data_IF_522831924926
#
_entry.id   IF_522831924926
#
_cell.length_a   1.000
_cell.length_b   1.000
_cell.length_c   1.000
_cell.angle_alpha   90.00
_cell.angle_beta   90.00
_cell.angle_gamma   90.00
#
_symmetry.space_group_name_H-M   'P 1'
#
loop_
_entity.id
_entity.type
_entity.pdbx_description
1 polymer ?
#
# COMPACT_ATOMS: atom_id res chain seq x y z
N UNK A 1 11.49 -34.44 30.24
CA UNK A 1 10.32 -34.59 30.95
C UNK A 1 10.61 -33.41 32.44
N UNK A 2 11.48 -33.08 31.78
CA UNK A 2 12.27 -31.58 32.92
C UNK A 2 12.00 -30.42 32.94
N UNK A 3 11.74 -29.90 31.68
CA UNK A 3 11.20 -28.49 31.19
C UNK A 3 9.91 -28.29 32.07
N UNK A 4 9.32 -29.27 32.70
CA UNK A 4 7.78 -28.60 32.59
C UNK A 4 7.62 -28.00 34.23
N UNK A 5 8.90 -28.39 35.08
CA UNK A 5 8.73 -28.06 36.25
C UNK A 5 9.24 -26.24 36.90
N UNK A 6 9.54 -26.01 35.83
CA UNK A 6 10.14 -24.59 36.08
C UNK A 6 9.33 -23.40 35.44
N UNK A 7 8.79 -23.73 34.25
CA UNK A 7 8.52 -23.03 33.64
C UNK A 7 6.35 -22.96 33.84
N UNK A 8 6.07 -23.91 34.39
CA UNK A 8 5.11 -23.46 34.78
C UNK A 8 4.25 -23.02 35.70
N UNK A 9 5.15 -22.11 37.18
CA UNK A 9 5.02 -21.81 37.85
C UNK A 9 5.57 -19.93 37.38
N UNK A 10 6.31 -19.57 36.35
CA UNK A 10 6.70 -18.65 35.89
C UNK A 10 5.09 -18.50 34.90
N UNK A 11 5.00 -19.32 34.60
CA UNK A 11 3.41 -18.96 33.13
C UNK A 11 2.31 -18.51 33.79
N UNK A 12 2.11 -19.17 35.41
CA UNK A 12 1.15 -18.96 36.45
C UNK A 12 1.31 -17.35 36.40
N UNK A 13 2.67 -16.91 36.71
CA UNK A 13 3.18 -16.00 38.01
C UNK A 13 2.70 -14.28 36.99
N UNK A 14 3.52 -14.76 35.47
CA UNK A 14 2.97 -13.68 34.43
C UNK A 14 1.14 -13.59 33.93
N UNK A 15 0.44 -15.00 34.08
CA UNK A 15 -0.43 -14.65 34.19
C UNK A 15 -1.46 -14.02 34.99
N UNK A 16 -0.99 -14.11 36.28
CA UNK A 16 -1.70 -13.38 37.39
C UNK A 16 -1.39 -11.87 37.20
N UNK A 17 -0.06 -11.70 37.06
CA UNK A 17 0.64 -10.27 37.06
C UNK A 17 -0.04 -9.64 35.83
N UNK A 18 -0.47 -10.15 34.35
CA UNK A 18 -1.17 -9.85 33.76
C UNK A 18 -2.94 -9.54 33.75
N UNK A 19 -3.61 -10.52 34.53
CA UNK A 19 -4.80 -10.63 34.69
C UNK A 19 -5.18 -9.59 35.56
N UNK A 20 -3.91 -9.25 36.68
CA UNK A 20 -4.34 -8.30 38.00
C UNK A 20 -3.91 -6.63 36.93
N UNK A 21 -3.02 -6.31 36.14
CA UNK A 21 -3.17 -5.16 35.87
C UNK A 21 -3.88 -5.38 34.46
N UNK A 22 -4.74 -6.41 34.17
CA UNK A 22 -5.71 -6.29 32.59
C UNK A 22 -6.84 -6.03 33.86
N UNK A 23 -7.03 -6.20 35.19
CA UNK A 23 -8.50 -5.86 36.18
C UNK A 23 -8.03 -4.38 36.11
N UNK A 24 -6.59 -4.50 37.12
CA UNK A 24 -6.66 -2.53 37.19
C UNK A 24 -6.96 -1.40 36.11
N UNK A 25 -5.97 -1.90 35.05
CA UNK A 25 -6.26 -1.05 33.73
C UNK A 25 -7.91 -1.41 32.88
N UNK A 26 -8.61 -2.36 32.92
CA UNK A 26 -9.54 -2.13 32.63
C UNK A 26 -11.09 -1.83 33.47
N UNK A 27 -10.76 -2.01 34.51
CA UNK A 27 -12.01 -1.73 35.40
C UNK A 27 -11.98 -0.24 35.56
N UNK A 28 -10.97 0.47 35.51
CA UNK A 28 -10.83 2.22 35.85
C UNK A 28 -11.25 2.54 34.54
N UNK A 29 -10.35 2.13 33.46
CA UNK A 29 -10.55 2.48 32.36
C UNK A 29 -12.27 2.32 31.49
N UNK A 30 -12.80 1.15 32.12
CA UNK A 30 -14.32 0.76 31.17
C UNK A 30 -15.53 1.79 32.44
N UNK A 31 -14.89 2.06 33.69
CA UNK A 31 -15.78 2.63 34.82
C UNK A 31 -15.76 4.30 34.33
N UNK A 32 -14.67 4.63 33.77
CA UNK A 32 -14.68 6.50 33.47
C UNK A 32 -14.58 6.49 31.59
N UNK A 33 -14.48 5.65 30.66
CA UNK A 33 -14.63 5.62 29.70
C UNK A 33 -15.45 4.63 28.83
N UNK A 34 -15.20 3.19 29.46
CA UNK A 34 -15.61 2.09 28.33
C UNK A 34 -17.87 1.95 28.55
N UNK A 35 -18.05 2.67 29.61
CA UNK A 35 -19.48 2.45 29.79
C UNK A 35 -20.17 3.67 28.68
N UNK A 36 -19.35 4.10 27.81
CA UNK A 36 -20.00 4.40 26.87
C UNK A 36 -20.92 3.30 25.86
N UNK A 37 -22.54 3.54 26.11
CA UNK A 37 -23.42 2.59 25.50
C UNK A 37 -22.78 1.76 24.68
N UNK A 38 -23.12 0.61 24.76
CA UNK A 38 -23.05 -0.62 23.60
C UNK A 38 -24.05 0.16 22.74
N UNK A 39 -23.65 0.57 21.72
CA UNK A 39 -25.12 0.71 20.85
C UNK A 39 -25.63 -0.54 20.93
N UNK A 40 -26.82 -1.21 21.12
CA UNK A 40 -27.91 -2.15 20.70
C UNK A 40 -28.58 -1.81 19.67
N UNK A 41 -27.98 -0.58 18.63
CA UNK A 41 -27.95 -0.43 17.63
C UNK A 41 -27.92 -1.06 16.04
N UNK A 42 -29.11 -1.75 15.85
CA UNK A 42 -28.52 -3.02 14.39
C UNK A 42 -28.14 -1.90 13.54
N UNK A 43 -26.92 -2.03 13.23
CA UNK A 43 -25.93 -1.68 12.12
C UNK A 43 -26.00 -2.27 10.75
N UNK A 44 -25.93 -3.69 10.54
CA UNK A 44 -26.56 -3.87 9.46
C UNK A 44 -28.18 -4.67 9.38
N UNK A 45 -28.61 -4.70 8.58
CA UNK A 45 -29.95 -5.55 7.95
C UNK A 45 -29.85 -6.25 7.32
N UNK A 46 -30.29 -7.54 6.69
CA UNK A 46 -30.76 -8.28 5.70
C UNK A 46 -31.65 -7.53 5.05
N UNK A 47 -30.52 -7.36 2.71
CA UNK A 47 -31.83 -7.49 2.01
C UNK A 47 -33.05 -7.94 1.64
N UNK A 48 -32.91 -9.34 2.41
CA UNK A 48 -33.90 -10.37 1.95
C UNK A 48 -34.19 -11.07 3.48
N UNK A 49 -35.28 -10.93 4.42
CA UNK A 49 -35.64 -11.01 5.13
C UNK A 49 -35.67 -12.56 5.90
N UNK A 50 -35.02 -13.06 6.66
CA UNK A 50 -34.97 -14.55 7.09
C UNK A 50 -34.13 -15.28 5.66
N UNK A 51 -33.40 -14.61 5.36
CA UNK A 51 -32.59 -15.74 3.90
C UNK A 51 -30.98 -15.52 4.86
N UNK A 52 -30.68 -16.40 5.29
CA UNK A 52 -29.25 -16.84 5.84
C UNK A 52 -28.29 -16.30 4.42
N UNK A 53 -28.60 -16.29 3.09
CA UNK A 53 -28.18 -15.95 2.23
C UNK A 53 -28.00 -14.56 1.56
N UNK A 54 -28.62 -14.05 2.46
CA UNK A 54 -29.00 -12.29 1.97
C UNK A 54 -27.82 -11.79 2.54
N UNK A 55 -27.70 -10.71 1.31
CA UNK A 55 -26.43 -9.91 1.65
C UNK A 55 -27.04 -9.01 3.02
N UNK A 56 -26.39 -8.22 3.51
CA UNK A 56 -26.15 -7.41 5.01
C UNK A 56 -25.76 -6.23 4.13
N UNK A 57 -26.74 -4.99 4.75
CA UNK A 57 -26.41 -3.59 4.29
C UNK A 57 -26.33 -2.84 5.63
N UNK A 58 -25.57 -1.60 5.67
CA UNK A 58 -25.66 -0.82 6.71
C UNK A 58 -26.68 0.27 6.52
N UNK A 59 -27.20 0.18 7.83
CA UNK A 59 -29.09 1.04 8.02
C UNK A 59 -29.04 2.18 7.50
N UNK A 60 -27.65 2.76 8.22
CA UNK A 60 -27.74 4.52 7.39
C UNK A 60 -27.96 4.59 6.28
N UNK A 61 -27.92 3.76 5.04
CA UNK A 61 -27.42 3.70 3.67
C UNK A 61 -28.55 2.43 3.02
N UNK A 62 -29.36 2.06 4.04
CA UNK A 62 -30.33 0.80 3.41
C UNK A 62 -30.91 0.92 1.99
N UNK A 63 -31.51 1.94 1.96
CA UNK A 63 -31.62 2.49 0.72
C UNK A 63 -30.89 2.59 -0.60
N UNK A 64 -30.13 3.25 -0.42
CA UNK A 64 -29.13 4.16 -1.41
C UNK A 64 -27.61 3.65 -1.15
N UNK A 65 -27.04 2.93 -1.60
CA UNK A 65 -25.38 2.93 -1.71
C UNK A 65 -24.60 4.07 -1.84
N UNK A 66 -23.94 4.15 -1.08
CA UNK A 66 -23.17 5.32 -0.74
C UNK A 66 -21.46 5.09 -1.85
N UNK A 67 -21.46 6.08 -3.28
CA UNK A 67 -20.90 5.75 -3.88
C UNK A 67 -19.56 6.42 -4.08
N UNK A 68 -19.66 7.57 -3.69
CA UNK A 68 -18.21 8.61 -2.98
C UNK A 68 -18.38 9.21 -1.66
N UNK A 69 -17.02 9.54 -1.31
CA UNK A 69 -17.16 10.20 -0.07
C UNK A 69 -17.28 11.37 -0.59
N UNK A 70 -16.77 12.21 -1.67
CA UNK A 70 -17.25 13.67 -2.07
C UNK A 70 -18.20 14.02 -3.33
N UNK A 71 -19.35 14.60 -3.19
CA UNK A 71 -20.37 15.07 -3.90
C UNK A 71 -19.69 15.40 -5.41
N UNK A 72 -20.12 14.45 -6.26
CA UNK A 72 -20.02 14.69 -7.99
C UNK A 72 -18.58 14.17 -8.29
N UNK A 73 -18.15 13.66 -7.27
CA UNK A 73 -16.42 12.76 -7.25
C UNK A 73 -16.68 11.80 -7.92
N UNK A 74 -16.35 11.29 -8.59
CA UNK A 74 -16.31 9.89 -9.08
C UNK A 74 -15.46 8.55 -9.54
N UNK A 75 -13.97 9.42 -9.63
CA UNK A 75 -13.01 8.68 -9.61
C UNK A 75 -12.01 8.63 -9.11
N UNK A 76 -10.73 7.51 -9.32
CA UNK A 76 -9.79 8.18 -7.84
C UNK A 76 -8.99 9.02 -8.19
N UNK A 77 -8.71 9.98 -9.96
CA UNK A 77 -8.20 11.01 -10.06
C UNK A 77 -9.03 11.95 -9.84
N UNK A 78 -9.89 12.16 -9.89
CA UNK A 78 -10.79 13.43 -9.33
C UNK A 78 -10.75 13.62 -7.76
N UNK A 79 -11.08 12.36 -6.83
CA UNK A 79 -10.77 12.60 -5.94
C UNK A 79 -9.27 12.77 -5.47
N UNK A 80 -8.37 12.44 -5.44
CA UNK A 80 -6.90 12.54 -5.11
C UNK A 80 -6.75 14.54 -5.31
N UNK A 81 -7.00 15.02 -6.52
CA UNK A 81 -6.90 16.20 -6.96
C UNK A 81 -7.92 17.00 -6.26
N UNK A 82 -9.10 16.67 -5.83
CA UNK A 82 -9.98 17.38 -4.63
C UNK A 82 -9.46 17.44 -3.56
N UNK A 83 -8.86 16.64 -2.67
CA UNK A 83 -7.98 16.90 -2.07
C UNK A 83 -6.77 17.77 -1.89
N UNK A 84 -6.25 17.40 -2.71
CA UNK A 84 -5.03 18.23 -3.35
C UNK A 84 -5.52 19.78 -3.16
N UNK A 85 -6.71 20.33 -3.60
CA UNK A 85 -7.14 21.36 -3.99
C UNK A 85 -6.96 22.04 -2.42
N UNK A 86 -7.56 21.06 -1.36
CA UNK A 86 -7.68 21.62 0.36
C UNK A 86 -6.98 21.46 0.67
N UNK A 87 -5.53 20.66 0.50
CA UNK A 87 -4.56 19.92 1.67
C UNK A 87 -3.61 20.11 1.12
N UNK A 88 -3.18 21.23 -0.07
CA UNK A 88 -1.99 21.05 -0.82
C UNK A 88 -0.76 20.71 0.05
N UNK A 89 -0.53 22.12 0.91
CA UNK A 89 0.95 22.01 1.75
C UNK A 89 0.60 21.31 2.75
N UNK A 90 -0.08 20.32 3.03
CA UNK A 90 -0.03 19.44 4.22
C UNK A 90 0.82 17.87 3.71
N UNK A 91 1.80 17.68 4.78
CA UNK A 91 2.14 16.16 4.49
C UNK A 91 1.09 15.37 4.26
N UNK A 92 1.60 14.21 2.79
CA UNK A 92 1.05 13.43 2.23
C UNK A 92 1.82 12.16 2.94
N UNK A 93 2.94 11.64 2.25
CA UNK A 93 3.12 10.75 2.35
C UNK A 93 5.24 10.99 2.80
N UNK A 94 5.33 9.95 3.71
CA UNK A 94 6.52 10.12 4.87
C UNK A 94 7.37 9.24 4.66
N UNK A 95 9.01 9.14 3.88
CA UNK A 95 9.50 8.20 4.00
C UNK A 95 10.74 8.17 5.18
N UNK A 96 10.76 7.54 5.74
CA UNK A 96 12.78 7.16 6.73
C UNK A 96 14.08 7.43 5.63
N UNK A 97 15.02 8.44 6.02
CA UNK A 97 16.69 8.30 5.65
C UNK A 97 16.99 7.12 6.46
N UNK A 98 17.45 6.41 5.30
CA UNK A 98 18.23 5.24 5.49
C UNK A 98 19.92 5.34 6.10
N UNK A 99 20.41 5.73 7.03
CA UNK A 99 21.58 6.49 7.84
C UNK A 99 22.53 5.23 7.43
N UNK A 100 22.69 4.01 7.91
CA UNK A 100 23.75 3.10 7.81
C UNK A 100 22.60 1.65 7.66
N UNK A 101 23.36 0.64 6.78
CA UNK A 101 22.73 -1.24 7.33
C UNK A 101 24.13 -1.68 7.68
N UNK A 102 23.85 -2.61 8.44
CA UNK A 102 25.24 -3.37 8.64
C UNK A 102 24.85 -5.11 8.64
N UNK A 103 25.68 -6.02 8.02
CA UNK A 103 25.46 -7.27 8.16
C UNK A 103 25.50 -7.95 10.30
N UNK A 104 24.57 -8.45 10.66
CA UNK A 104 24.73 -8.83 11.93
C UNK A 104 24.54 -10.62 11.96
N UNK A 105 25.76 -10.91 11.76
CA UNK A 105 25.97 -12.71 11.64
C UNK A 105 25.47 -13.10 13.19
N UNK A 106 24.36 -13.95 13.10
CA UNK A 106 23.99 -14.39 14.04
C UNK A 106 24.39 -15.63 14.56
N UNK A 107 24.79 -16.33 15.87
CA UNK A 107 25.20 -17.12 16.54
C UNK A 107 24.97 -18.99 15.42
N UNK A 108 23.73 -18.65 15.35
CA UNK A 108 23.28 -19.80 14.07
C UNK A 108 24.00 -19.46 12.58
N UNK A 109 25.10 -19.00 12.42
CA UNK A 109 25.37 -18.66 10.79
C UNK A 109 24.66 -17.50 9.82
N UNK A 110 23.23 -17.57 10.42
CA UNK A 110 22.32 -16.20 9.40
C UNK A 110 22.66 -14.85 9.84
N UNK A 111 22.62 -14.34 8.69
CA UNK A 111 23.02 -13.08 8.40
C UNK A 111 21.79 -12.23 8.30
N UNK A 112 21.66 -11.31 9.34
CA UNK A 112 20.63 -10.60 9.11
C UNK A 112 21.05 -9.28 9.11
N UNK A 113 20.83 -8.68 7.75
CA UNK A 113 20.36 -7.31 7.42
C UNK A 113 19.93 -6.18 8.48
N UNK A 114 20.41 -5.40 9.61
CA UNK A 114 20.07 -4.40 10.10
C UNK A 114 20.35 -2.65 9.58
N UNK A 115 19.51 -2.08 10.09
CA UNK A 115 19.00 -0.82 9.77
C UNK A 115 19.15 0.14 10.81
N UNK A 116 19.59 1.33 10.74
CA UNK A 116 19.65 2.85 11.29
C UNK A 116 18.71 3.57 10.49
N UNK A 117 17.36 3.88 11.13
CA UNK A 117 16.93 5.17 10.35
C UNK A 117 16.65 6.50 10.48
N UNK A 118 16.53 7.07 9.96
CA UNK A 118 16.85 8.73 10.28
C UNK A 118 15.21 8.66 10.72
N UNK A 119 15.08 10.15 10.35
CA UNK A 119 13.86 11.13 10.39
C UNK A 119 12.52 10.29 9.24
N UNK A 120 11.55 11.24 9.11
CA UNK A 120 10.64 10.79 7.71
C UNK A 120 10.81 12.33 7.19
N UNK A 121 11.31 12.12 6.05
CA UNK A 121 11.13 12.92 5.31
C UNK A 121 9.63 13.23 4.55
N UNK A 122 8.90 14.07 4.37
CA UNK A 122 8.03 14.12 3.82
C UNK A 122 7.66 14.83 2.50
N UNK A 123 6.70 14.68 1.74
CA UNK A 123 6.15 14.76 0.46
C UNK A 123 5.22 15.92 0.68
N UNK A 124 4.60 16.88 0.45
CA UNK A 124 2.97 17.45 0.57
C UNK A 124 2.76 17.20 -0.92
N UNK A 125 1.28 17.28 -0.56
CA UNK A 125 0.02 16.56 -1.24
C UNK A 125 0.50 17.59 -2.89
N UNK A 126 0.70 18.71 -2.44
CA UNK A 126 1.37 19.58 -4.32
C UNK A 126 2.65 18.65 -4.39
N UNK A 127 4.01 18.30 -3.87
CA UNK A 127 4.87 17.68 -4.41
C UNK A 127 4.18 16.14 -5.36
N UNK A 128 3.71 15.66 -4.26
CA UNK A 128 2.87 14.04 -4.62
C UNK A 128 2.12 14.74 -6.00
N UNK A 129 1.64 15.18 -6.22
CA UNK A 129 0.79 15.74 -7.39
C UNK A 129 1.43 16.12 -8.55
N UNK A 130 2.36 16.90 -8.20
CA UNK A 130 3.73 16.89 -9.42
C UNK A 130 4.49 15.86 -10.40
N UNK A 131 5.06 14.96 -8.98
CA UNK A 131 5.07 13.67 -8.97
C UNK A 131 4.17 12.84 -10.05
N UNK A 132 3.06 12.66 -9.75
CA UNK A 132 2.01 12.02 -10.29
C UNK A 132 1.78 12.23 -11.39
N UNK A 133 1.93 14.35 -11.81
CA UNK A 133 1.93 14.37 -13.43
C UNK A 133 3.08 13.99 -14.18
N UNK A 134 4.19 14.27 -13.61
CA UNK A 134 5.30 14.16 -14.04
C UNK A 134 5.77 12.50 -14.58
N UNK A 135 5.49 11.68 -13.85
CA UNK A 135 5.62 10.43 -13.68
C UNK A 135 4.85 9.49 -14.53
N UNK A 136 3.48 10.41 -14.51
CA UNK A 136 2.49 9.71 -15.62
C UNK A 136 2.98 10.47 -17.33
N UNK A 137 2.93 11.53 -17.17
CA UNK A 137 3.48 12.03 -18.47
C UNK A 137 4.72 11.48 -19.06
N UNK A 138 5.51 10.67 -17.81
CA UNK A 138 6.60 10.00 -19.01
C UNK A 138 6.30 8.64 -18.66
N UNK A 139 5.39 7.76 -18.37
CA UNK A 139 4.77 6.67 -18.75
C UNK A 139 4.18 6.68 -20.71
N UNK A 140 3.62 8.07 -20.90
CA UNK A 140 2.61 8.16 -21.96
C UNK A 140 3.97 8.57 -23.39
N UNK A 141 5.04 9.23 -23.01
CA UNK A 141 6.35 9.57 -23.47
C UNK A 141 7.23 7.93 -23.60
N UNK A 142 7.06 7.43 -23.17
CA UNK A 142 7.52 6.11 -23.23
C UNK A 142 7.06 4.94 -24.36
N UNK A 143 5.50 5.30 -24.23
CA UNK A 143 4.59 4.69 -25.07
C UNK A 143 3.57 3.53 -24.56
N UNK A 144 3.08 4.16 -23.07
CA UNK A 144 2.46 3.56 -22.31
C UNK A 144 1.37 4.19 -22.97
N UNK A 145 -0.22 3.22 -23.20
CA UNK A 145 -1.69 3.73 -23.83
C UNK A 145 -2.50 3.64 -22.48
N UNK A 146 -3.59 4.50 -23.24
CA UNK A 146 -4.53 4.62 -22.12
C UNK A 146 -5.55 3.39 -22.35
N UNK A 147 -5.71 2.93 -20.78
CA UNK A 147 -6.59 1.63 -20.83
C UNK A 147 -5.33 0.60 -21.06
N UNK A 148 -3.89 0.73 -20.98
CA UNK A 148 -3.32 -0.67 -21.13
C UNK A 148 -2.60 -0.76 -19.77
N UNK A 149 -2.64 -2.26 -19.09
CA UNK A 149 -2.53 -2.12 -18.19
C UNK A 149 -0.95 -2.00 -17.52
N UNK A 150 -0.65 -1.43 -16.51
CA UNK A 150 1.34 -1.35 -15.71
C UNK A 150 1.28 -2.44 -14.86
N UNK A 151 2.31 -2.83 -14.25
CA UNK A 151 2.65 -4.15 -13.48
C UNK A 151 2.93 -3.48 -12.66
N UNK A 152 2.90 -3.08 -10.65
CA UNK A 152 3.75 -2.46 -10.20
C UNK A 152 4.21 -3.95 -8.88
N UNK A 153 5.54 -4.42 -9.15
CA UNK A 153 5.62 -5.39 -8.42
C UNK A 153 6.73 -4.86 -7.35
N UNK A 154 6.82 -4.49 -6.42
CA UNK A 154 7.42 -3.77 -5.21
C UNK A 154 6.73 -4.04 -3.68
N UNK A 155 7.31 -3.32 -2.64
CA UNK A 155 7.32 -3.32 -1.31
C UNK A 155 6.52 -2.05 -0.99
N UNK A 156 5.40 -1.82 -0.18
CA UNK A 156 5.16 -0.84 0.51
C UNK A 156 6.17 0.45 0.56
N UNK A 157 5.65 1.44 -0.16
CA UNK A 157 6.54 2.65 -0.20
C UNK A 157 5.74 3.97 -1.01
N UNK A 158 6.31 5.39 -0.66
CA UNK A 158 5.66 6.58 -1.45
C UNK A 158 5.61 6.14 -2.78
N UNK A 159 6.89 5.98 -3.62
CA UNK A 159 6.58 6.03 -5.06
C UNK A 159 6.19 4.20 -5.84
N UNK A 160 5.31 3.74 -4.79
CA UNK A 160 4.53 2.91 -5.45
C UNK A 160 2.97 3.41 -5.52
N UNK A 161 3.23 4.51 -4.24
CA UNK A 161 1.85 4.95 -4.25
C UNK A 161 1.37 6.14 -5.17
N UNK A 162 2.20 7.22 -5.48
CA UNK A 162 2.95 7.74 -6.04
C UNK A 162 2.45 7.32 -7.83
N UNK A 163 2.99 5.88 -8.39
CA UNK A 163 3.00 5.24 -9.03
C UNK A 163 1.37 4.79 -9.88
N UNK A 164 1.29 4.37 -8.43
CA UNK A 164 -0.47 4.21 -8.82
C UNK A 164 -0.92 4.85 -9.00
N UNK A 165 -0.98 6.41 -7.82
CA UNK A 165 -1.99 7.82 -8.69
C UNK A 165 -1.83 7.79 -10.14
N UNK A 166 -0.64 8.08 -10.31
CA UNK A 166 -0.02 8.30 -12.00
C UNK A 166 -1.25 7.55 -12.60
N UNK A 167 -0.52 5.92 -12.54
CA UNK A 167 -1.58 5.43 -13.44
C UNK A 167 -3.18 5.31 -13.48
N UNK A 168 -3.81 6.08 -11.96
CA UNK A 168 -5.37 5.87 -12.05
C UNK A 168 -5.55 7.67 -12.59
N UNK A 169 -4.86 8.67 -12.46
CA UNK A 169 -4.56 9.55 -13.31
C UNK A 169 -4.66 9.55 -14.78
N UNK A 170 -4.05 9.01 -15.19
CA UNK A 170 -3.97 8.38 -16.54
C UNK A 170 -5.03 7.59 -17.47
N UNK A 171 -5.78 6.89 -16.75
CA UNK A 171 -6.43 5.84 -17.05
C UNK A 171 -5.19 4.20 -17.64
N UNK A 172 -4.50 4.31 -16.79
CA UNK A 172 -3.96 2.90 -17.02
C UNK A 172 -4.17 1.88 -15.57
N UNK A 173 -4.47 0.64 -16.28
CA UNK A 173 -4.99 0.00 -14.94
C UNK A 173 -3.88 -0.45 -14.18
N UNK A 174 -3.79 -0.44 -13.13
CA UNK A 174 -2.80 -0.94 -12.07
C UNK A 174 -2.71 -2.24 -12.17
N UNK A 175 -1.62 -3.44 -11.80
CA UNK A 175 -1.48 -4.95 -12.38
C UNK A 175 -1.02 -4.75 -10.74
N UNK A 176 -1.10 -5.42 -9.44
CA UNK A 176 -0.56 -5.52 -8.32
C UNK A 176 0.06 -6.95 -8.20
N UNK A 177 1.38 -7.42 -7.74
CA UNK A 177 2.07 -8.12 -7.31
C UNK A 177 2.59 -8.07 -6.09
N UNK A 178 2.97 -9.01 -5.32
CA UNK A 178 3.58 -9.03 -4.59
C UNK A 178 4.63 -9.15 -4.60
N UNK A 179 5.96 -8.21 -3.99
CA UNK A 179 7.54 -8.46 -3.68
C UNK A 179 7.64 -9.87 -3.35
N UNK A 180 7.21 -10.64 -2.93
CA UNK A 180 7.16 -11.88 -1.77
C UNK A 180 7.48 -12.84 -3.06
N UNK A 181 6.27 -13.14 -4.23
CA UNK A 181 6.26 -13.93 -5.18
C UNK A 181 7.32 -14.69 -5.68
N UNK A 182 7.49 -15.79 -5.79
CA UNK A 182 8.09 -16.68 -6.31
C UNK A 182 8.39 -16.57 -8.17
N UNK A 183 9.15 -16.95 -8.38
CA UNK A 183 9.72 -16.69 -10.05
C UNK A 183 8.58 -17.08 -11.18
N UNK A 184 8.00 -18.22 -10.74
CA UNK A 184 6.59 -18.46 -11.38
C UNK A 184 5.31 -17.52 -11.22
N UNK A 185 4.98 -17.92 -10.22
CA UNK A 185 4.13 -16.29 -10.26
C UNK A 185 4.61 -15.04 -10.86
N UNK A 186 5.19 -14.53 -11.01
CA UNK A 186 5.95 -13.25 -11.92
C UNK A 186 5.57 -13.71 -13.07
N UNK A 187 5.94 -14.53 -13.67
CA UNK A 187 5.57 -15.06 -14.94
C UNK A 187 4.26 -15.40 -15.18
N UNK A 188 3.96 -15.83 -14.20
CA UNK A 188 2.53 -16.44 -14.51
C UNK A 188 1.59 -14.85 -14.86
N UNK A 189 1.88 -14.06 -13.85
CA UNK A 189 1.03 -12.51 -13.48
C UNK A 189 1.32 -11.70 -14.38
N UNK A 190 2.67 -11.74 -15.18
CA UNK A 190 3.13 -10.56 -15.95
C UNK A 190 2.31 -11.20 -16.96
N UNK A 191 2.65 -12.27 -17.58
CA UNK A 191 1.86 -12.61 -19.07
C UNK A 191 1.01 -13.09 -18.82
N UNK A 192 -0.08 -13.16 -17.93
CA UNK A 192 -1.55 -13.45 -18.00
C UNK A 192 -2.40 -11.16 -17.80
N UNK A 193 -1.30 -11.02 -17.34
CA UNK A 193 -2.07 -9.48 -17.47
C UNK A 193 -1.25 -8.36 -18.56
N UNK A 194 -0.96 -9.32 -19.57
CA UNK A 194 -0.28 -8.71 -20.90
C UNK A 194 0.53 -7.18 -20.90
N UNK A 195 1.04 -7.47 -19.56
CA UNK A 195 2.14 -6.18 -19.39
C UNK A 195 2.65 -5.83 -20.46
N UNK A 196 3.40 -4.53 -20.33
CA UNK A 196 4.21 -3.63 -21.29
C UNK A 196 5.32 -3.25 -20.55
N UNK A 197 5.17 -2.68 -19.29
CA UNK A 197 5.62 -1.89 -18.26
C UNK A 197 5.53 -2.24 -17.63
N UNK A 198 7.18 -3.02 -16.26
CA UNK A 198 6.81 -3.34 -14.85
C UNK A 198 7.34 -1.87 -14.00
N UNK A 199 7.22 -1.83 -12.98
CA UNK A 199 7.68 -0.86 -12.08
C UNK A 199 7.57 -1.88 -10.83
N UNK A 200 9.10 -1.58 -10.51
CA UNK A 200 9.91 -2.84 -9.23
C UNK A 200 10.50 -1.92 -8.50
N UNK A 201 11.41 -2.57 -7.03
CA UNK A 201 12.02 -2.44 -6.25
C UNK A 201 13.42 -2.54 -7.12
N UNK A 202 14.44 -1.91 -6.70
CA UNK A 202 16.13 -1.97 -7.51
C UNK A 202 16.55 -3.52 -6.44
N UNK A 203 16.24 -4.06 -5.39
CA UNK A 203 16.45 -5.11 -4.64
C UNK A 203 15.79 -6.28 -5.89
N UNK A 204 14.92 -6.14 -6.39
CA UNK A 204 14.16 -7.59 -7.36
C UNK A 204 14.29 -7.60 -8.48
N UNK A 205 15.19 -6.44 -9.22
CA UNK A 205 15.61 -6.64 -10.58
C UNK A 205 16.23 -8.22 -10.90
N UNK A 206 17.14 -8.63 -9.86
CA UNK A 206 17.88 -9.83 -10.33
C UNK A 206 16.53 -10.75 -10.11
N UNK A 207 15.48 -10.77 -9.71
CA UNK A 207 14.65 -11.78 -9.72
C UNK A 207 13.94 -12.08 -11.33
N UNK A 208 13.66 -10.96 -11.06
CA UNK A 208 12.93 -10.22 -12.58
C UNK A 208 14.25 -10.96 -13.78
N UNK A 209 14.99 -10.69 -13.65
CA UNK A 209 16.41 -10.71 -14.70
C UNK A 209 16.31 -12.54 -14.95
N UNK A 210 16.37 -13.40 -14.05
CA UNK A 210 16.45 -15.05 -13.91
C UNK A 210 15.15 -15.03 -14.75
N UNK A 211 14.52 -14.70 -15.02
CA UNK A 211 12.83 -15.00 -15.81
C UNK A 211 12.53 -14.00 -16.68
N UNK A 212 13.79 -13.02 -17.33
CA UNK A 212 13.52 -11.98 -18.28
C UNK A 212 13.31 -12.80 -19.21
N UNK A 213 13.76 -14.08 -19.89
CA UNK A 213 13.55 -14.78 -20.87
C UNK A 213 11.62 -15.27 -21.11
N UNK A 214 11.03 -15.25 -20.19
CA UNK A 214 9.95 -15.94 -20.35
C UNK A 214 8.80 -15.02 -20.01
N UNK A 215 9.38 -13.17 -20.18
CA UNK A 215 8.24 -12.35 -19.98
C UNK A 215 8.17 -11.68 -21.09
N UNK A 216 6.78 -12.52 -22.02
CA UNK A 216 6.46 -11.59 -23.63
C UNK A 216 6.46 -10.72 -24.04
N UNK A 217 5.78 -10.20 -23.17
CA UNK A 217 5.44 -8.32 -23.45
C UNK A 217 6.23 -7.55 -23.01
N UNK A 218 6.95 -7.65 -22.47
CA UNK A 218 7.60 -6.67 -21.88
C UNK A 218 8.52 -5.58 -22.37
N UNK A 219 8.25 -4.44 -22.55
CA UNK A 219 8.66 -3.22 -23.00
C UNK A 219 9.97 -2.09 -22.43
N UNK A 220 9.53 -2.01 -21.11
CA UNK A 220 10.23 -1.68 -19.92
C UNK A 220 10.23 -2.04 -18.65
N UNK A 221 11.12 -1.99 -17.87
CA UNK A 221 11.24 -2.24 -16.39
C UNK A 221 11.84 -0.43 -15.97
N UNK A 222 11.31 -0.17 -14.86
CA UNK A 222 10.96 0.72 -14.13
C UNK A 222 11.61 0.72 -12.60
N UNK A 223 12.51 0.99 -12.44
CA UNK A 223 13.08 0.20 -10.79
C UNK A 223 12.79 1.59 -10.17
N UNK A 224 12.88 1.17 -8.51
CA UNK A 224 12.10 2.28 -7.47
C UNK A 224 13.82 2.43 -6.80
N UNK A 225 14.43 3.00 -6.29
CA UNK A 225 15.64 3.26 -5.65
C UNK A 225 16.87 3.37 -6.21
N UNK A 226 18.10 3.53 -5.04
CA UNK A 226 19.81 3.60 -5.72
C UNK A 226 20.10 2.25 -5.83
N UNK A 227 20.42 1.67 -7.76
CA UNK A 227 21.08 0.21 -7.82
C UNK A 227 22.06 0.78 -8.57
N UNK A 228 23.22 -0.04 -8.34
CA UNK A 228 23.94 -0.20 -9.26
C UNK A 228 23.92 -1.34 -10.37
N UNK A 229 23.45 -1.05 -11.44
CA UNK A 229 23.42 -1.41 -12.99
C UNK A 229 24.39 -2.03 -13.29
N UNK A 230 25.44 -1.79 -12.91
CA UNK A 230 27.11 -2.12 -13.59
C UNK A 230 27.28 -4.14 -12.90
N UNK A 231 26.80 -4.61 -12.33
CA UNK A 231 26.21 -5.63 -12.03
C UNK A 231 25.16 -6.99 -12.42
N UNK A 232 24.67 -6.14 -12.90
CA UNK A 232 22.98 -6.87 -13.34
C UNK A 232 23.83 -7.57 -15.32
N UNK A 233 23.05 -8.30 -15.39
CA UNK A 233 23.07 -9.25 -16.92
C UNK A 233 22.25 -8.45 -17.46
N UNK A 234 22.21 -8.04 -18.75
CA UNK A 234 21.89 -7.43 -19.04
C UNK A 234 20.76 -7.59 -19.65
N UNK A 235 19.10 -7.27 -19.05
CA UNK A 235 18.35 -7.84 -19.98
C UNK A 235 17.90 -7.47 -21.54
N UNK A 236 16.79 -8.23 -22.18
CA UNK A 236 17.00 -8.50 -23.58
C UNK A 236 16.85 -7.09 -24.08
N UNK A 237 17.80 -6.90 -25.34
CA UNK A 237 18.03 -5.36 -25.88
C UNK A 237 17.03 -4.57 -25.99
N UNK A 238 15.44 -5.41 -26.56
CA UNK A 238 14.83 -4.45 -26.51
C UNK A 238 13.75 -3.74 -25.47
N UNK A 239 13.96 -3.80 -23.96
CA UNK A 239 13.60 -3.90 -22.92
C UNK A 239 14.92 -2.49 -21.95
N UNK A 240 13.55 -1.63 -21.99
CA UNK A 240 14.45 -0.34 -21.70
C UNK A 240 14.48 -0.69 -20.02
N UNK A 241 15.21 -0.09 -18.95
CA UNK A 241 15.73 -0.53 -17.92
C UNK A 241 15.64 1.10 -17.62
N UNK A 242 14.90 1.91 -16.89
CA UNK A 242 15.04 3.20 -16.36
C UNK A 242 14.81 3.24 -14.94
N UNK A 243 15.19 4.16 -14.53
CA UNK A 243 15.16 4.46 -12.78
C UNK A 243 13.53 5.23 -12.71
N UNK A 244 12.96 5.62 -11.89
CA UNK A 244 11.75 6.02 -11.78
C UNK A 244 11.80 7.25 -12.04
N UNK A 245 13.25 8.26 -11.53
CA UNK A 245 13.64 9.57 -11.23
C UNK A 245 13.64 9.99 -12.63
N UNK A 246 14.40 8.86 -13.55
CA UNK A 246 14.77 9.30 -14.87
C UNK A 246 13.08 9.60 -15.49
N UNK A 247 12.24 8.96 -15.58
CA UNK A 247 10.94 8.55 -16.00
C UNK A 247 10.21 9.84 -15.71
N UNK A 248 10.14 10.22 -14.20
CA UNK A 248 9.77 11.54 -13.76
C UNK A 248 10.67 12.96 -14.73
N UNK A 249 11.85 12.77 -14.75
CA UNK A 249 12.40 13.80 -15.51
C UNK A 249 12.50 13.85 -17.32
N UNK A 250 11.84 12.24 -18.07
CA UNK A 250 11.22 12.56 -19.07
C UNK A 250 10.08 13.88 -19.59
N UNK A 251 9.26 12.69 -18.42
CA UNK A 251 7.48 13.59 -18.22
C UNK A 251 7.73 15.48 -17.99
N UNK A 252 8.63 15.96 -16.93
CA UNK A 252 8.45 17.07 -17.03
C UNK A 252 9.12 17.80 -18.41
N UNK A 253 9.82 17.24 -19.14
CA UNK A 253 10.17 18.12 -20.26
C UNK A 253 9.05 18.49 -21.21
N UNK A 254 8.94 20.11 -21.48
CA UNK A 254 8.08 20.69 -21.66
C UNK A 254 7.43 20.45 -23.18
N UNK A 255 7.98 19.46 -23.73
CA UNK A 255 7.71 18.44 -24.87
C UNK A 255 6.42 17.53 -25.13
N UNK A 256 6.58 16.77 -24.05
CA UNK A 256 5.98 15.84 -23.23
C UNK A 256 4.52 16.28 -22.36
N UNK A 257 4.85 17.14 -21.72
CA UNK A 257 3.74 18.14 -20.64
C UNK A 257 2.86 18.26 -21.76
N UNK A 258 2.47 18.68 -22.94
CA UNK A 258 2.25 18.74 -24.35
C UNK A 258 1.03 17.84 -24.93
N UNK A 259 1.29 16.68 -24.02
CA UNK A 259 1.13 15.23 -24.25
C UNK A 259 -0.59 14.90 -23.80
N UNK A 260 -1.90 15.53 -24.47
CA UNK A 260 -3.09 15.31 -23.76
C UNK A 260 -3.12 14.08 -22.91
N UNK A 261 -3.66 13.83 -21.85
CA UNK A 261 -4.30 13.14 -20.62
C UNK A 261 -5.19 12.71 -20.73
N UNK A 262 -5.60 11.46 -21.04
CA UNK A 262 -6.97 10.92 -20.74
C UNK A 262 -7.30 10.48 -19.68
N UNK A 263 -8.29 11.28 -19.07
CA UNK A 263 -8.99 11.10 -17.86
C UNK A 263 -9.75 9.58 -17.81
N UNK A 264 -9.80 8.82 -16.46
CA UNK A 264 -10.52 7.52 -16.63
C UNK A 264 -12.21 8.23 -16.93
N UNK A 265 -13.05 7.16 -16.38
CA UNK A 265 -14.53 7.26 -15.90
C UNK A 265 -14.70 6.09 -14.95
N UNK A 266 -16.06 6.18 -14.15
CA UNK A 266 -15.87 5.41 -13.12
C UNK A 266 -15.80 4.13 -13.48
N UNK A 267 -16.72 3.26 -14.39
CA UNK A 267 -16.18 2.29 -14.91
C UNK A 267 -15.26 1.73 -15.78
N UNK A 268 -14.24 2.76 -16.22
CA UNK A 268 -12.72 2.04 -16.12
C UNK A 268 -12.38 1.08 -15.20
N UNK A 269 -11.50 0.42 -15.38
CA UNK A 269 -10.51 -0.78 -14.57
C UNK A 269 -9.08 0.42 -13.52
N UNK A 270 -9.44 0.29 -12.95
CA UNK A 270 -8.18 1.22 -12.14
C UNK A 270 -7.43 0.03 -11.22
N UNK A 271 -7.71 -1.42 -11.12
CA UNK A 271 -6.64 -1.91 -10.29
C UNK A 271 -6.99 -3.38 -10.71
N UNK A 272 -6.26 -4.28 -11.41
CA UNK A 272 -6.22 -5.82 -11.27
C UNK A 272 -5.32 -6.08 -10.04
N UNK A 273 -6.02 -7.33 -8.85
CA UNK A 273 -5.12 -7.22 -7.87
C UNK A 273 -5.14 -9.26 -8.20
N UNK A 274 -4.17 -9.67 -7.91
CA UNK A 274 -4.03 -11.24 -7.97
C UNK A 274 -4.28 -11.88 -6.60
N UNK A 275 -5.04 -12.93 -6.43
CA UNK A 275 -5.36 -13.97 -5.07
C UNK A 275 -5.41 -15.59 -5.57
N UNK A 276 -4.76 -15.87 -4.52
CA UNK A 276 -3.99 -16.97 -4.61
C UNK A 276 -5.47 -18.33 -5.27
N UNK A 277 -6.67 -17.83 -4.92
CA UNK A 277 -7.61 -18.79 -5.13
C UNK A 277 -7.79 -20.03 -4.50
N UNK A 278 -8.95 -20.54 -4.57
CA UNK A 278 -9.12 -21.77 -4.51
C UNK A 278 -8.56 -22.97 -5.35
N UNK A 279 -8.39 -22.62 -6.30
CA UNK A 279 -7.90 -23.74 -7.93
C UNK A 279 -6.67 -23.54 -8.17
N UNK A 280 -5.45 -23.24 -7.58
CA UNK A 280 -4.05 -23.57 -7.20
C UNK A 280 -3.63 -22.07 -8.38
N UNK A 281 -4.38 -21.92 -9.37
CA UNK A 281 -3.64 -20.16 -10.14
C UNK A 281 -4.08 -19.50 -9.30
N UNK A 282 -2.93 -18.92 -9.02
CA UNK A 282 -3.86 -17.12 -8.94
C UNK A 282 -4.97 -16.24 -9.93
N UNK A 283 -6.03 -15.96 -9.93
CA UNK A 283 -6.91 -15.01 -10.48
C UNK A 283 -6.61 -13.36 -10.08
N UNK A 284 -6.96 -12.74 -10.74
CA UNK A 284 -6.94 -11.05 -11.60
C UNK A 284 -7.98 -10.57 -10.72
N UNK A 285 -8.19 -10.17 -9.93
CA UNK A 285 -9.93 -10.07 -9.58
C UNK A 285 -9.64 -8.02 -10.41
N UNK A 286 -10.82 -8.17 -11.08
CA UNK A 286 -10.72 -6.58 -11.79
C UNK A 286 -11.74 -5.86 -11.30
N UNK A 287 -11.24 -4.56 -10.36
CA UNK A 287 -11.52 -3.65 -9.71
C UNK A 287 -11.98 -2.37 -10.70
N UNK A 288 -12.90 -1.80 -10.52
CA UNK A 288 -13.11 -0.16 -10.92
C UNK A 288 -12.78 0.80 -10.36
N UNK A 289 -12.97 1.93 -11.02
CA UNK A 289 -13.40 3.17 -10.38
C UNK A 289 -14.04 3.73 -9.09
N UNK A 290 -15.36 2.87 -9.98
CA UNK A 290 -16.36 2.89 -8.89
C UNK A 290 -16.36 2.21 -8.12
N UNK A 291 -15.97 0.50 -7.85
CA UNK A 291 -16.19 0.26 -6.85
C UNK A 291 -14.91 0.61 -5.92
N UNK A 292 -13.46 0.68 -6.07
CA UNK A 292 -12.93 1.88 -5.21
C UNK A 292 -13.30 2.99 -4.26
N UNK A 293 -14.17 3.84 -4.85
CA UNK A 293 -14.76 4.88 -4.64
C UNK A 293 -16.24 4.66 -4.18
N UNK A 294 -16.69 3.48 -3.94
CA UNK A 294 -17.85 2.93 -3.00
C UNK A 294 -16.75 2.48 -1.61
N UNK A 295 -16.09 2.11 -1.87
CA UNK A 295 -15.08 1.16 -0.88
C UNK A 295 -14.73 2.45 0.05
N UNK A 296 -14.06 3.32 -0.62
CA UNK A 296 -13.25 4.61 0.24
C UNK A 296 -14.55 5.33 1.27
N UNK A 297 -15.91 5.90 0.12
CA UNK A 297 -16.78 6.15 1.07
C UNK A 297 -17.30 5.64 2.36
N UNK A 298 -17.76 4.42 1.87
CA UNK A 298 -17.78 2.90 2.98
C UNK A 298 -17.34 2.95 4.20
N UNK A 299 -15.82 3.21 3.88
CA UNK A 299 -14.68 3.17 4.81
C UNK A 299 -14.33 4.03 5.47
N UNK A 300 -14.53 5.91 4.72
CA UNK A 300 -14.31 6.76 5.91
C UNK A 300 -15.76 7.53 6.38
N UNK A 301 -16.79 7.07 6.40
CA UNK A 301 -17.74 6.62 7.28
C UNK A 301 -17.75 5.96 8.40
N UNK A 302 -16.97 5.04 8.53
CA UNK A 302 -17.13 4.21 9.59
C UNK A 302 -15.52 4.22 10.61
N UNK A 303 -14.35 5.24 9.75
CA UNK A 303 -13.34 4.96 10.45
C UNK A 303 -13.24 6.76 10.84
N UNK A 304 -14.07 7.52 10.07
CA UNK A 304 -14.01 9.38 10.09
C UNK A 304 -12.67 9.90 10.81
N UNK A 305 -11.42 9.08 9.90
CA UNK A 305 -10.65 9.68 9.71
C UNK A 305 -10.15 11.31 9.58
N UNK A 306 -8.71 12.46 9.80
CA UNK A 306 -8.98 13.39 9.80
C UNK A 306 -7.92 13.89 9.16
N UNK A 307 -7.92 14.83 8.43
CA UNK A 307 -6.63 15.60 7.64
C UNK A 307 -5.70 15.87 8.63
N UNK A 308 -5.38 15.35 9.73
CA UNK A 308 -4.29 15.96 11.11
C UNK A 308 -4.19 14.04 11.36
N UNK A 309 -4.50 13.16 11.20
CA UNK A 309 -4.38 11.49 11.11
C UNK A 309 -3.24 11.40 10.30
N UNK A 310 -2.37 10.40 11.61
CA UNK A 310 -0.79 9.78 10.64
C UNK A 310 -0.95 8.53 10.89
N UNK A 311 -1.34 7.92 9.04
CA UNK A 311 -1.35 6.37 9.29
C UNK A 311 0.53 5.65 9.20
N UNK A 312 0.17 4.67 9.53
CA UNK A 312 1.33 3.98 9.28
C UNK A 312 1.15 3.05 8.18
N UNK A 313 1.99 3.16 6.90
CA UNK A 313 1.58 1.61 5.83
C UNK A 313 2.83 0.81 6.01
N UNK A 314 2.36 -0.28 6.02
CA UNK A 314 3.51 -1.19 6.12
C UNK A 314 3.24 -2.89 5.72
N UNK A 315 1.78 -3.00 5.52
CA UNK A 315 1.03 -3.88 5.05
C UNK A 315 1.22 -3.61 3.43
N UNK A 316 1.05 -4.83 2.73
CA UNK A 316 1.83 -4.71 1.38
C UNK A 316 0.60 -3.68 0.60
N UNK A 317 1.21 -3.02 -0.17
CA UNK A 317 -0.13 -2.36 -1.42
C UNK A 317 -0.47 -3.29 -2.06
N UNK A 318 0.31 -4.50 -2.70
CA UNK A 318 -0.49 -5.18 -4.04
C UNK A 318 -1.75 -6.46 -2.89
N UNK A 319 -1.84 -5.71 -1.90
CA UNK A 319 -3.18 -6.31 -1.32
C UNK A 319 -4.35 -5.26 -1.05
N UNK A 320 -5.56 -5.62 -0.85
CA UNK A 320 -6.65 -4.35 -1.20
C UNK A 320 -6.85 -4.03 -0.04
N UNK A 321 -6.62 -4.41 1.32
CA UNK A 321 -6.69 -3.88 2.75
C UNK A 321 -6.00 -2.60 2.90
N UNK A 322 -4.63 -2.69 2.33
CA UNK A 322 -3.48 -1.46 2.79
C UNK A 322 -3.98 -0.86 1.60
N UNK A 323 -4.36 -1.02 0.07
CA UNK A 323 -4.75 -0.01 -0.52
C UNK A 323 -5.46 1.06 -0.52
N UNK A 324 -7.28 0.09 -0.15
CA UNK A 324 -8.46 0.74 0.65
C UNK A 324 -7.92 1.55 1.77
N UNK A 325 -7.35 1.35 2.76
CA UNK A 325 -6.59 2.17 3.50
C UNK A 325 -6.51 3.38 4.01
N UNK A 326 -5.19 3.16 2.74
CA UNK A 326 -4.21 4.35 2.24
C UNK A 326 -4.96 5.31 1.05
N UNK A 327 -6.10 4.91 0.28
CA UNK A 327 -6.84 5.52 -0.04
C UNK A 327 -7.80 6.20 0.69
N UNK A 328 -8.29 5.66 1.35
CA UNK A 328 -9.06 5.97 2.46
C UNK A 328 -8.35 7.68 3.90
N UNK A 329 -7.45 7.03 3.61
CA UNK A 329 -6.27 8.71 4.54
C UNK A 329 -6.36 9.59 3.19
N UNK A 330 -5.54 9.33 2.14
CA UNK A 330 -5.27 10.14 1.05
C UNK A 330 -6.51 10.80 0.68
N UNK A 331 -7.96 10.38 0.94
CA UNK A 331 -9.15 10.60 0.77
C UNK A 331 -9.93 12.25 1.63
N UNK A 332 -8.84 12.36 2.68
CA UNK A 332 -9.59 13.17 3.89
C UNK A 332 -8.06 13.97 4.23
N UNK A 333 -6.90 13.72 3.45
CA UNK A 333 -5.89 15.07 3.46
C UNK A 333 -5.26 14.21 4.50
N UNK A 334 -5.33 13.08 5.14
CA UNK A 334 -4.35 12.56 6.38
C UNK A 334 -2.65 12.34 5.67
N UNK A 335 -2.08 11.85 6.49
CA UNK A 335 -0.49 11.63 5.94
C UNK A 335 -0.41 10.23 5.99
N UNK A 336 0.46 9.88 5.66
CA UNK A 336 0.95 8.29 5.35
C UNK A 336 2.16 8.18 5.52
N UNK A 337 3.00 7.53 6.93
CA UNK A 337 4.47 7.35 7.18
C UNK A 337 4.60 5.54 6.18
N UNK A 338 5.03 5.69 5.56
CA UNK A 338 6.15 4.28 4.92
C UNK A 338 6.80 3.89 6.16
N UNK A 339 6.75 1.93 6.85
CA UNK A 339 7.40 1.28 7.36
C UNK A 339 7.31 -0.01 6.45
N UNK A 340 7.64 -0.91 7.42
CA UNK A 340 7.71 -2.75 6.98
C UNK A 340 7.51 -3.24 8.32
N UNK A 341 6.75 -4.62 8.19
CA UNK A 341 6.72 -5.69 9.52
C UNK A 341 8.24 -5.68 9.98
N UNK A 342 9.12 -5.28 9.13
CA UNK A 342 10.51 -5.67 10.11
C UNK A 342 11.50 -4.31 10.43
N UNK A 343 10.92 -3.44 10.50
CA UNK A 343 11.01 -1.76 11.16
C UNK A 343 9.86 -1.17 11.80
N UNK A 344 8.85 -2.04 12.08
CA UNK A 344 7.87 -1.46 12.52
C UNK A 344 7.86 -1.02 14.59
N UNK A 345 8.22 -2.07 14.89
CA UNK A 345 8.76 -1.61 16.37
C UNK A 345 9.99 -1.19 16.66
N UNK A 346 10.87 -0.56 17.71
CA UNK A 346 12.45 -0.72 17.74
C UNK A 346 12.50 -2.20 18.58
N UNK A 347 11.61 -2.86 18.18
CA UNK A 347 12.93 -4.38 18.49
C UNK A 347 12.34 -5.38 17.17
N UNK A 348 12.14 -4.52 15.98
CA UNK A 348 11.61 -5.10 14.70
C UNK A 348 13.01 -5.58 14.48
N UNK A 349 13.11 -7.00 13.41
CA UNK A 349 13.88 -7.83 13.16
C UNK A 349 15.41 -6.94 12.41
N UNK A 350 14.60 -5.75 11.64
CA UNK A 350 16.04 -5.03 11.19
C UNK A 350 16.17 -3.89 11.81
N UNK A 351 15.69 -3.49 12.67
CA UNK A 351 15.89 -2.60 13.56
C UNK A 351 17.40 -3.09 14.39
N UNK A 352 18.69 -2.41 14.21
CA UNK A 352 19.64 -2.20 14.75
C UNK A 352 19.64 -2.09 16.00
N UNK A 353 19.65 -3.01 17.11
CA UNK A 353 19.59 -2.69 18.71
C UNK A 353 19.83 -1.33 19.09
N UNK A 354 19.36 -0.52 20.08
CA UNK A 354 19.38 0.71 20.78
C UNK A 354 18.93 1.74 19.80
N UNK A 355 18.45 1.63 18.41
CA UNK A 355 17.71 2.72 17.30
C UNK A 355 16.44 2.09 17.25
N UNK A 356 15.59 3.44 17.04
CA UNK A 356 13.96 3.63 17.04
C UNK A 356 13.37 2.88 15.62
N UNK A 357 12.71 2.35 15.90
CA UNK A 357 10.98 1.85 14.96
C UNK A 357 10.69 2.81 14.69
N UNK A 358 9.94 2.50 13.79
CA UNK A 358 8.59 3.17 13.10
C UNK A 358 7.78 3.84 13.77
N UNK A 359 6.92 3.17 14.23
CA UNK A 359 6.03 3.04 15.44
C UNK A 359 6.08 4.64 16.91
N UNK A 360 8.05 4.44 16.58
CA UNK A 360 8.62 5.35 18.21
C UNK A 360 8.65 6.66 17.50
N UNK A 361 8.90 6.41 15.97
CA UNK A 361 9.27 8.09 15.47
C UNK A 361 7.69 8.66 15.10
N UNK A 362 7.11 7.84 13.89
CA UNK A 362 6.40 8.24 13.39
C UNK A 362 4.83 9.08 13.99
N UNK A 363 4.63 8.14 15.63
CA UNK A 363 3.46 7.75 16.43
C UNK A 363 2.33 7.93 15.51
N UNK A 364 2.53 6.91 14.80
CA UNK A 364 0.32 7.13 14.54
C UNK A 364 -0.63 7.35 14.91
N UNK A 365 -1.51 8.21 14.68
CA UNK A 365 -2.86 7.62 15.31
C UNK A 365 -3.79 6.77 14.48
N UNK A 366 -3.49 6.13 13.45
CA UNK A 366 -4.45 5.14 13.04
C UNK A 366 -2.88 3.84 12.03
N UNK A 367 -3.67 2.77 12.63
CA UNK A 367 -2.74 1.90 11.73
C UNK A 367 -3.72 0.78 11.55
N UNK A 368 -3.42 -0.30 10.17
CA UNK A 368 -4.60 -1.62 10.02
C UNK A 368 -3.46 -2.65 10.58
N UNK A 369 -4.66 -3.18 11.25
CA UNK A 369 -4.45 -4.43 11.67
C UNK A 369 -4.59 -6.03 11.54
N UNK A 370 -4.00 -7.06 11.28
CA UNK A 370 -4.63 -8.03 10.88
C UNK A 370 -4.43 -9.37 11.95
N UNK A 371 -4.93 -10.16 12.41
CA UNK A 371 -5.10 -11.16 13.48
C UNK A 371 -4.35 -11.71 13.48
#
# INVERSE_FOLDING_TARGET
MILNLVERPIVYVLNLVASFWGFVSFYPWYLLYGAKQRHDEVQARATVSRDPSSSYRCVEHYQNILRTPVNAVYTLDKLFRNTVSSHGSKKCLGTRELFSSENEMQANGRVFNKVVLGNYNWLSYNEVLTKVESFGCGLLALGQRTKQNVVIFADTRAEWMIAAQSCFSYNFPVVTLYATLGEEAIVYGINQAEVEVVITDGHLLPKLQTVAGQLTNIKTIIYIGDVNLSGLSVFPSHVKVLSIAEVERIGSRSQNISQSRIPPCPEDTAVIMYTSGSTGLPKGVIISHANLMATIAGMTDRVRNKSNDVYIGYLPLAHVLELSAELVMLSQGSSIGYSSPLTLADQSSKIKKGSKGDVGVLKPTLMAAVP
#
